data_IF_446687449590
#
_entry.id   IF_446687449590
#
_cell.length_a   1.000
_cell.length_b   1.000
_cell.length_c   1.000
_cell.angle_alpha   90.00
_cell.angle_beta   90.00
_cell.angle_gamma   90.00
#
_symmetry.space_group_name_H-M   'P 1'
#
loop_
_entity.id
_entity.type
_entity.pdbx_description
1 polymer ?
#
# COMPACT_ATOMS: atom_id res chain seq x y z
N UNK A 1 0.97 -2.96 -19.02
CA UNK A 1 0.68 -3.54 -17.44
C UNK A 1 -0.37 -3.50 -17.82
N UNK A 2 -0.80 -4.71 -16.78
CA UNK A 2 -2.68 -4.36 -16.93
C UNK A 2 -3.47 -3.88 -16.42
N UNK A 3 -4.67 -3.21 -16.29
CA UNK A 3 -5.61 -2.54 -16.04
C UNK A 3 -5.51 -2.71 -14.58
N UNK A 4 -5.97 -4.00 -14.15
CA UNK A 4 -5.92 -4.63 -12.50
C UNK A 4 -4.89 -3.98 -12.02
N UNK A 5 -3.53 -4.23 -12.62
CA UNK A 5 -2.37 -3.82 -11.68
C UNK A 5 -2.27 -2.23 -11.38
N UNK A 6 -2.45 -1.49 -12.26
CA UNK A 6 -2.73 0.06 -12.21
C UNK A 6 -3.86 0.56 -11.45
N UNK A 7 -5.43 -0.26 -11.37
CA UNK A 7 -5.71 0.31 -10.16
C UNK A 7 -5.64 -0.29 -8.79
N UNK A 8 -4.84 -1.53 -8.56
CA UNK A 8 -4.12 -1.87 -7.21
C UNK A 8 -3.35 -0.93 -6.93
N UNK A 9 -2.07 -0.62 -7.71
CA UNK A 9 -1.30 0.36 -7.71
C UNK A 9 -1.66 1.74 -6.62
N UNK A 10 -2.32 2.53 -8.08
CA UNK A 10 -3.35 3.44 -7.09
C UNK A 10 -3.75 3.24 -5.74
N UNK A 11 -4.85 2.23 -5.56
CA UNK A 11 -4.97 1.86 -4.23
C UNK A 11 -4.18 1.67 -3.04
N UNK A 12 -2.95 1.16 -3.71
CA UNK A 12 -1.73 0.95 -2.31
C UNK A 12 -1.46 2.33 -2.41
N UNK A 13 -1.33 3.07 -3.21
CA UNK A 13 -0.74 4.76 -3.24
C UNK A 13 -1.68 5.26 -1.68
N UNK A 14 -2.98 5.50 -2.40
CA UNK A 14 -4.16 6.19 -1.65
C UNK A 14 -4.12 6.06 -0.33
N UNK A 15 -4.40 4.54 0.35
CA UNK A 15 -4.15 3.93 1.45
C UNK A 15 -3.13 4.62 2.10
N UNK A 16 -1.31 4.68 1.48
CA UNK A 16 0.00 4.74 2.15
C UNK A 16 -0.36 6.40 2.05
N UNK A 17 -0.98 7.16 1.42
CA UNK A 17 -0.91 8.69 1.51
C UNK A 17 -1.66 9.16 2.54
N UNK A 18 -2.44 8.47 2.84
CA UNK A 18 -3.47 8.63 4.35
C UNK A 18 -3.30 8.37 5.42
N UNK A 19 -2.70 6.89 5.30
CA UNK A 19 -1.60 6.43 6.81
C UNK A 19 0.15 6.29 6.60
N UNK A 20 0.57 7.14 5.75
CA UNK A 20 2.06 6.21 5.61
C UNK A 20 2.90 6.02 7.00
N UNK A 21 2.68 6.33 8.30
CA UNK A 21 3.44 6.33 9.80
C UNK A 21 2.64 4.74 9.68
N UNK A 22 1.22 4.18 9.12
CA UNK A 22 1.04 3.09 10.09
C UNK A 22 1.40 2.12 9.21
N UNK A 23 1.62 2.40 8.10
CA UNK A 23 2.50 1.45 7.05
C UNK A 23 3.45 0.68 7.21
N UNK A 24 4.36 1.14 8.02
CA UNK A 24 5.89 1.10 8.37
C UNK A 24 5.64 -0.26 9.53
N UNK A 25 4.21 0.43 10.04
CA UNK A 25 3.88 -0.94 11.68
C UNK A 25 3.41 -2.07 11.07
N UNK A 26 2.52 -2.09 9.85
CA UNK A 26 1.89 -2.88 9.56
C UNK A 26 2.36 -4.66 9.69
N UNK A 27 3.41 -4.73 9.39
CA UNK A 27 4.37 -6.01 9.27
C UNK A 27 4.01 -6.45 11.08
N UNK A 28 3.97 -5.68 12.22
CA UNK A 28 4.02 -5.75 13.45
C UNK A 28 2.54 -5.43 14.53
N UNK A 29 1.96 -4.50 13.74
CA UNK A 29 0.47 -4.22 14.06
C UNK A 29 -0.53 -4.42 13.14
N UNK A 30 -0.84 -5.91 13.62
CA UNK A 30 -2.50 -6.25 12.70
C UNK A 30 -3.51 -5.33 12.98
N UNK A 31 -3.74 -4.42 13.64
CA UNK A 31 -4.68 -3.18 13.21
C UNK A 31 -4.46 -2.14 12.63
N UNK A 32 -3.16 -1.80 12.19
CA UNK A 32 -2.81 -1.03 11.00
C UNK A 32 -3.12 -1.80 9.58
N UNK A 33 -2.59 -3.37 10.14
CA UNK A 33 -2.66 -4.26 8.69
C UNK A 33 -4.33 -4.08 8.18
N UNK A 34 -5.05 -4.15 9.21
CA UNK A 34 -6.87 -4.41 8.94
C UNK A 34 -7.15 -3.12 8.10
N UNK A 35 -6.52 -2.11 8.82
CA UNK A 35 -7.26 -0.50 8.33
C UNK A 35 -6.40 -0.16 6.78
N UNK A 36 -5.48 -0.88 6.71
CA UNK A 36 -4.78 -0.58 6.07
C UNK A 36 -5.20 -1.27 4.49
N UNK A 37 -6.27 -2.55 4.82
CA UNK A 37 -6.59 -3.91 3.58
C UNK A 37 -7.49 -2.79 3.66
N UNK A 38 -8.18 -2.24 4.46
CA UNK A 38 -10.08 -1.62 4.37
C UNK A 38 -9.91 -0.42 3.11
N UNK A 39 -9.05 0.77 3.88
CA UNK A 39 -8.50 1.31 2.79
C UNK A 39 -8.07 1.42 0.86
N UNK A 40 -7.72 -0.13 0.99
CA UNK A 40 -7.33 -0.45 -0.31
C UNK A 40 -8.74 -1.28 -0.96
N UNK A 41 -9.41 -1.49 0.36
CA UNK A 41 -10.21 -2.77 -0.85
C UNK A 41 -11.63 -1.32 -0.75
N UNK A 42 -11.59 -0.62 -0.12
CA UNK A 42 -12.27 1.10 -0.19
C UNK A 42 -12.66 1.39 -1.93
N UNK A 43 -10.95 1.47 -2.04
CA UNK A 43 -10.84 1.87 -3.63
C UNK A 43 -10.78 0.56 -4.29
N UNK A 44 -10.35 -0.72 -4.06
CA UNK A 44 -10.17 -2.14 -5.24
C UNK A 44 -11.11 -3.33 -4.56
N UNK A 45 -12.06 -3.34 -4.20
CA UNK A 45 -12.77 -3.99 -3.50
C UNK A 45 -12.09 -5.80 -3.85
N UNK A 46 -11.68 -6.13 -5.23
CA UNK A 46 -10.94 -7.12 -5.44
C UNK A 46 -9.84 -7.26 -5.13
N UNK A 47 -8.99 -6.54 -4.30
CA UNK A 47 -7.98 -6.03 -3.91
C UNK A 47 -7.83 -7.42 -2.46
N UNK A 48 -6.82 -8.85 -3.25
CA UNK A 48 -6.20 -9.86 -2.07
C UNK A 48 -5.49 -9.34 -1.68
N UNK A 49 -5.62 -9.26 -0.20
CA UNK A 49 -4.82 -9.22 0.82
C UNK A 49 -2.99 -9.53 0.16
N UNK A 50 -2.94 -10.43 0.42
CA UNK A 50 -1.47 -11.42 -0.23
C UNK A 50 -0.92 -10.11 -1.28
N UNK A 51 -2.14 -9.94 -2.50
CA UNK A 51 -1.52 -8.66 -3.44
C UNK A 51 -1.19 -7.24 -3.07
N UNK A 52 -2.34 -7.01 -2.39
CA UNK A 52 -1.88 -5.53 -1.67
C UNK A 52 -0.62 -5.28 -1.01
N UNK A 53 -0.34 -6.16 0.01
CA UNK A 53 0.90 -6.39 0.94
C UNK A 53 2.21 -6.48 0.18
N UNK A 54 2.07 -7.19 -1.10
CA UNK A 54 3.38 -7.52 -1.66
C UNK A 54 3.63 -6.06 -2.70
N UNK A 55 2.54 -5.71 -3.36
CA UNK A 55 2.62 -4.62 -3.97
C UNK A 55 3.25 -3.37 -2.92
N UNK A 56 2.68 -3.32 -1.72
CA UNK A 56 3.56 -2.58 -1.00
C UNK A 56 4.50 -2.17 -0.51
N UNK A 57 5.24 -3.73 -0.15
CA UNK A 57 6.32 -3.91 -0.40
C UNK A 57 7.11 -3.48 -1.18
N UNK A 58 6.85 -4.15 -2.48
CA UNK A 58 7.53 -3.62 -4.14
C UNK A 58 7.78 -2.31 -4.02
N UNK A 59 6.32 -1.04 -3.37
CA UNK A 59 6.81 0.15 -3.84
C UNK A 59 7.71 0.72 -2.54
N UNK A 60 7.49 0.23 -1.63
CA UNK A 60 8.33 0.48 -0.87
C UNK A 60 10.18 0.11 -0.82
N UNK A 61 10.28 -1.20 -1.37
CA UNK A 61 11.83 -1.11 -2.41
C UNK A 61 11.90 -0.30 -3.22
N UNK A 62 10.87 0.08 -4.07
CA UNK A 62 11.49 0.73 -5.01
C UNK A 62 11.81 2.39 -4.55
N UNK A 63 11.36 2.78 -3.51
CA UNK A 63 11.35 3.90 -3.44
C UNK A 63 11.14 5.43 -3.85
N UNK A 64 10.64 6.76 -3.42
CA UNK A 64 10.42 7.60 -4.07
C UNK A 64 11.11 8.21 -5.54
N UNK A 65 12.52 7.21 -5.44
CA UNK A 65 12.91 8.14 -6.31
C UNK A 65 12.98 7.67 -7.88
N UNK A 66 12.35 6.56 -7.66
CA UNK A 66 11.85 5.50 -8.52
C UNK A 66 10.69 5.23 -9.06
N UNK A 67 9.50 6.30 -8.86
CA UNK A 67 8.52 5.75 -8.64
C UNK A 67 7.56 5.42 -7.27
N UNK A 68 8.19 5.07 -6.61
CA UNK A 68 7.76 4.12 -5.33
C UNK A 68 7.23 5.12 -4.01
N UNK A 69 7.18 4.05 -3.46
CA UNK A 69 6.73 5.12 -2.14
C UNK A 69 7.88 5.97 -1.40
N UNK A 70 7.50 7.31 -0.76
CA UNK A 70 8.43 7.91 0.01
C UNK A 70 8.73 7.19 1.03
N UNK A 71 9.98 7.08 1.59
CA UNK A 71 10.38 7.07 2.85
C UNK A 71 10.23 8.37 3.36
N UNK A 72 8.79 8.67 4.24
CA UNK A 72 9.14 9.87 4.88
C UNK A 72 9.75 10.00 6.05
N UNK A 73 11.04 11.24 6.05
CA UNK A 73 11.83 11.37 7.14
C UNK A 73 10.90 11.34 8.21
N UNK A 74 11.63 10.71 9.53
CA UNK A 74 10.82 11.08 10.85
C UNK A 74 10.48 11.99 10.87
#
# INVERSE_FOLDING_TARGET
MSSRQQKLDSAVRTAYDSQPHAVDAIAFNPRNRERFLELVRSSFADAEEEEALKHLEKLRKRGSRNGGLPRKAR
#
